data_IF_056352686315
#
_entry.id   IF_056352686315
#
_cell.length_a   1.000
_cell.length_b   1.000
_cell.length_c   1.000
_cell.angle_alpha   90.00
_cell.angle_beta   90.00
_cell.angle_gamma   90.00
#
_symmetry.space_group_name_H-M   'P 1'
#
loop_
_entity.id
_entity.type
_entity.pdbx_description
1 polymer ?
#
# COMPACT_ATOMS: atom_id res chain seq x y z
N UNK A 1 42.44 -63.79 -4.35
CA UNK A 1 40.49 -64.84 -5.06
C UNK A 1 39.94 -62.91 -5.20
N UNK A 2 39.86 -62.40 -6.21
CA UNK A 2 39.22 -63.27 -7.49
C UNK A 2 37.77 -63.30 -7.73
N UNK A 3 37.08 -62.42 -8.78
CA UNK A 3 35.80 -62.45 -8.92
C UNK A 3 35.17 -61.66 -8.26
N UNK A 4 34.15 -61.01 -9.03
CA UNK A 4 33.89 -59.92 -10.28
C UNK A 4 32.07 -59.51 -10.41
N UNK A 5 32.24 -58.56 -10.75
CA UNK A 5 31.07 -57.40 -11.41
C UNK A 5 29.23 -57.97 -11.34
N UNK A 6 28.80 -57.31 -11.25
CA UNK A 6 27.41 -56.91 -12.19
C UNK A 6 26.96 -55.70 -11.86
N UNK A 7 26.06 -55.28 -12.68
CA UNK A 7 25.55 -53.75 -13.29
C UNK A 7 24.00 -54.00 -12.96
N UNK A 8 23.54 -52.32 -12.57
CA UNK A 8 22.49 -52.14 -12.75
C UNK A 8 22.29 -50.89 -12.77
N UNK A 9 21.94 -49.66 -13.89
CA UNK A 9 21.03 -48.48 -14.00
C UNK A 9 20.27 -48.50 -15.24
N UNK A 10 19.42 -47.65 -14.95
CA UNK A 10 18.73 -46.64 -14.43
C UNK A 10 17.22 -47.08 -15.11
N UNK A 11 16.30 -45.95 -14.44
CA UNK A 11 15.03 -45.48 -14.98
C UNK A 11 15.02 -43.77 -14.82
N UNK A 12 14.60 -43.37 -15.61
CA UNK A 12 14.11 -41.74 -16.14
C UNK A 12 13.02 -41.92 -16.61
N UNK A 13 12.52 -40.86 -16.59
CA UNK A 13 10.80 -40.09 -16.84
C UNK A 13 11.07 -38.72 -16.65
N UNK A 14 11.66 -38.65 -18.36
CA UNK A 14 10.86 -38.34 -19.45
C UNK A 14 9.49 -37.33 -19.27
N UNK A 15 9.68 -36.19 -19.84
CA UNK A 15 8.63 -35.46 -19.87
C UNK A 15 8.22 -35.48 -21.76
N UNK A 16 6.82 -35.37 -21.51
CA UNK A 16 5.82 -35.78 -22.64
C UNK A 16 5.44 -34.16 -23.12
N UNK A 17 6.08 -33.69 -23.89
CA UNK A 17 5.55 -32.31 -25.21
C UNK A 17 4.46 -32.66 -25.57
N UNK A 18 3.15 -31.72 -25.42
CA UNK A 18 2.19 -32.59 -26.05
C UNK A 18 2.23 -31.73 -27.86
N UNK A 19 2.58 -32.32 -28.76
CA UNK A 19 2.36 -32.29 -29.88
C UNK A 19 1.57 -32.95 -30.76
N UNK A 20 0.69 -32.32 -31.74
CA UNK A 20 -0.34 -33.34 -32.49
C UNK A 20 -0.48 -33.88 -33.45
N UNK A 21 -1.19 -35.23 -33.35
CA UNK A 21 -1.93 -34.88 -34.35
C UNK A 21 -2.55 -36.34 -35.12
N UNK A 22 -3.80 -36.52 -34.96
CA UNK A 22 -5.12 -37.02 -36.06
C UNK A 22 -4.65 -38.68 -36.14
N UNK A 23 -5.31 -39.66 -35.06
CA UNK A 23 -6.03 -40.62 -36.19
C UNK A 23 -7.31 -41.51 -35.06
N UNK A 24 -8.47 -41.64 -36.53
CA UNK A 24 -9.45 -42.01 -36.02
C UNK A 24 -9.41 -43.41 -35.69
N UNK A 25 -10.14 -44.03 -34.55
CA UNK A 25 -10.77 -45.46 -34.72
C UNK A 25 -12.13 -45.37 -33.54
N UNK A 26 -13.30 -45.90 -33.95
CA UNK A 26 -14.58 -45.62 -33.86
C UNK A 26 -14.80 -45.25 -32.30
N UNK A 27 -16.47 -45.25 -32.23
CA UNK A 27 -17.00 -45.60 -31.23
C UNK A 27 -17.29 -45.51 -29.72
N UNK A 28 -17.20 -45.21 -28.87
CA UNK A 28 -18.01 -45.94 -27.29
C UNK A 28 -18.86 -44.40 -27.48
N UNK A 29 -20.44 -44.63 -27.22
CA UNK A 29 -21.46 -43.35 -26.93
C UNK A 29 -21.67 -43.25 -25.65
N UNK A 30 -21.04 -41.86 -25.23
CA UNK A 30 -21.32 -41.25 -23.81
C UNK A 30 -21.33 -40.20 -23.64
N UNK A 31 -22.60 -39.57 -23.64
CA UNK A 31 -22.95 -38.31 -23.89
C UNK A 31 -22.51 -36.80 -23.46
N UNK A 32 -22.22 -36.26 -24.29
CA UNK A 32 -21.49 -35.04 -24.69
C UNK A 32 -22.12 -34.09 -23.79
N UNK A 33 -21.31 -33.81 -22.78
CA UNK A 33 -21.88 -32.01 -22.45
C UNK A 33 -21.97 -31.23 -23.20
N UNK A 34 -22.60 -30.35 -23.37
CA UNK A 34 -22.68 -28.87 -24.92
C UNK A 34 -21.67 -28.05 -24.54
N UNK A 35 -19.98 -27.87 -24.42
CA UNK A 35 -19.03 -27.16 -24.19
C UNK A 35 -19.47 -26.24 -25.59
N UNK A 36 -20.27 -25.29 -25.56
CA UNK A 36 -20.26 -24.19 -26.37
C UNK A 36 -19.06 -23.13 -26.18
N UNK A 37 -17.97 -22.80 -26.89
CA UNK A 37 -17.08 -21.96 -26.61
C UNK A 37 -18.04 -21.07 -26.58
N UNK A 38 -18.33 -19.94 -25.42
CA UNK A 38 -18.80 -18.33 -25.46
C UNK A 38 -17.66 -17.69 -25.71
N UNK A 39 -18.42 -16.76 -26.82
CA UNK A 39 -17.53 -16.14 -27.99
C UNK A 39 -17.01 -14.64 -27.15
N UNK A 40 -16.05 -14.51 -27.00
CA UNK A 40 -15.38 -13.28 -27.18
C UNK A 40 -15.97 -12.37 -25.93
N UNK A 41 -14.86 -12.16 -24.84
CA UNK A 41 -14.23 -10.64 -24.47
C UNK A 41 -12.69 -10.76 -23.94
N UNK A 42 -11.85 -10.13 -24.36
CA UNK A 42 -10.13 -10.31 -24.05
C UNK A 42 -10.19 -10.35 -22.14
N UNK A 43 -10.27 -11.43 -21.18
CA UNK A 43 -10.16 -12.00 -20.25
C UNK A 43 -8.44 -11.72 -19.95
N UNK A 44 -9.09 -10.12 -19.19
CA UNK A 44 -7.81 -9.64 -18.54
C UNK A 44 -7.79 -10.95 -17.12
N UNK A 45 -6.64 -11.56 -17.02
CA UNK A 45 -6.54 -12.82 -15.95
C UNK A 45 -6.78 -12.30 -14.67
N UNK A 46 -7.35 -12.90 -13.77
CA UNK A 46 -7.82 -12.53 -12.22
C UNK A 46 -7.43 -13.29 -11.83
N UNK A 47 -6.49 -12.83 -10.65
CA UNK A 47 -5.65 -13.44 -9.61
C UNK A 47 -6.44 -13.45 -8.20
N UNK A 48 -6.68 -14.23 -7.28
CA UNK A 48 -7.28 -13.90 -6.09
C UNK A 48 -5.93 -14.55 -5.37
N UNK A 49 -5.70 -13.65 -3.98
CA UNK A 49 -5.22 -13.56 -3.13
C UNK A 49 -5.44 -14.42 -2.20
N UNK A 50 -4.87 -15.58 -1.52
CA UNK A 50 -5.60 -16.24 -1.06
C UNK A 50 -5.02 -15.58 0.88
N UNK A 51 -5.87 -15.81 2.10
CA UNK A 51 -5.14 -15.37 3.37
C UNK A 51 -5.71 -16.53 4.15
N UNK A 52 -4.75 -16.27 5.13
CA UNK A 52 -5.10 -17.65 6.12
C UNK A 52 -6.18 -17.24 7.32
N UNK A 53 -6.52 -15.77 7.41
CA UNK A 53 -7.46 -15.28 7.90
C UNK A 53 -6.98 -15.60 9.75
N UNK A 54 -5.42 -15.72 9.60
CA UNK A 54 -4.69 -16.19 11.26
C UNK A 54 -4.04 -14.89 11.31
N UNK A 55 -4.32 -14.16 12.58
CA UNK A 55 -3.45 -13.42 13.32
C UNK A 55 -1.77 -14.23 13.36
N UNK A 56 -1.90 -14.88 13.39
CA UNK A 56 -0.23 -15.94 13.68
C UNK A 56 0.65 -16.57 12.27
N UNK A 57 -0.64 -16.26 10.83
CA UNK A 57 0.36 -16.73 10.09
C UNK A 57 0.47 -15.98 9.20
N UNK A 58 1.89 -15.42 8.76
CA UNK A 58 2.32 -14.22 7.61
C UNK A 58 1.35 -14.50 6.42
N UNK A 59 0.39 -13.98 5.73
CA UNK A 59 0.14 -13.73 4.09
C UNK A 59 1.35 -13.16 3.14
N UNK A 60 2.40 -12.25 3.35
CA UNK A 60 3.45 -11.58 3.22
C UNK A 60 3.14 -12.61 1.41
N UNK A 61 4.09 -13.90 2.16
CA UNK A 61 4.36 -14.80 0.88
C UNK A 61 3.14 -15.10 -0.23
N UNK A 62 2.29 -14.80 0.11
CA UNK A 62 0.83 -15.27 -0.52
C UNK A 62 0.60 -14.23 -1.52
N UNK A 63 1.14 -13.10 -0.48
CA UNK A 63 0.61 -12.06 -1.45
C UNK A 63 1.73 -12.09 -2.81
N UNK A 64 3.20 -11.91 -1.84
CA UNK A 64 4.34 -11.77 -3.35
C UNK A 64 4.18 -12.57 -4.03
N UNK A 65 3.87 -13.75 -4.29
CA UNK A 65 3.34 -15.16 -5.26
C UNK A 65 2.45 -14.65 -6.38
N UNK A 66 1.70 -14.32 -5.35
CA UNK A 66 0.28 -13.95 -6.27
C UNK A 66 0.58 -12.51 -7.53
N UNK A 67 0.91 -11.82 -6.70
CA UNK A 67 1.57 -10.67 -7.32
C UNK A 67 2.84 -11.03 -8.72
N UNK A 68 3.47 -11.94 -8.09
CA UNK A 68 4.58 -12.05 -9.11
C UNK A 68 3.98 -12.60 -10.49
N UNK A 69 2.69 -13.78 -10.44
CA UNK A 69 1.86 -14.29 -11.39
C UNK A 69 1.33 -13.35 -11.95
N UNK A 70 1.02 -12.09 -11.87
CA UNK A 70 0.12 -11.44 -12.44
C UNK A 70 0.36 -10.18 -12.10
N UNK A 71 1.55 -9.75 -12.80
CA UNK A 71 2.54 -8.72 -12.64
C UNK A 71 2.20 -7.57 -13.74
N UNK A 72 1.42 -8.61 -15.20
CA UNK A 72 1.08 -7.38 -16.20
C UNK A 72 -0.42 -8.37 -16.62
N UNK A 73 -1.23 -6.83 -17.25
CA UNK A 73 -2.42 -7.14 -18.08
C UNK A 73 -3.43 -8.09 -17.23
N UNK A 74 -3.85 -7.48 -15.60
CA UNK A 74 -4.26 -8.84 -15.20
C UNK A 74 -5.00 -7.59 -14.00
N UNK A 75 -6.40 -8.38 -13.46
CA UNK A 75 -6.59 -8.31 -11.91
C UNK A 75 -6.52 -8.94 -10.89
N UNK A 76 -6.02 -8.23 -9.54
CA UNK A 76 -6.01 -8.71 -8.62
C UNK A 76 -6.71 -8.44 -7.44
N UNK A 77 -7.05 -9.78 -7.14
CA UNK A 77 -8.98 -9.35 -5.91
C UNK A 77 -7.92 -10.14 -4.87
N UNK A 78 -8.07 -9.17 -3.46
CA UNK A 78 -8.13 -9.47 -2.35
C UNK A 78 -9.76 -10.04 -1.63
N UNK A 79 -9.52 -10.79 -1.16
CA UNK A 79 -11.24 -10.92 -0.52
C UNK A 79 -11.58 -10.27 0.67
N UNK A 80 -12.96 -10.23 1.06
CA UNK A 80 -13.00 -9.28 2.16
C UNK A 80 -12.82 -9.96 3.19
N UNK A 81 -11.58 -10.52 3.92
CA UNK A 81 -10.81 -10.82 5.27
C UNK A 81 -9.65 -10.28 5.37
N UNK A 82 -9.22 -10.46 6.60
CA UNK A 82 -7.76 -10.01 6.92
C UNK A 82 -6.74 -10.52 6.28
N UNK A 83 -5.44 -9.88 6.13
CA UNK A 83 -4.05 -10.43 5.80
C UNK A 83 -3.30 -10.16 6.71
N UNK A 84 -2.80 -11.03 7.13
CA UNK A 84 -1.72 -10.73 8.28
C UNK A 84 -0.70 -10.68 7.34
N UNK A 85 0.02 -9.24 7.40
CA UNK A 85 1.44 -8.82 6.57
C UNK A 85 2.53 -8.10 7.49
N UNK A 86 3.37 -9.51 7.91
CA UNK A 86 4.46 -9.35 8.97
C UNK A 86 5.80 -9.24 8.75
N UNK A 87 5.82 -9.48 7.46
CA UNK A 87 7.30 -8.97 6.35
C UNK A 87 6.73 -7.95 5.19
N UNK A 88 7.60 -7.08 5.30
CA UNK A 88 7.60 -5.83 4.15
C UNK A 88 7.74 -6.35 3.12
N UNK A 89 6.89 -6.05 2.19
CA UNK A 89 6.67 -6.40 0.60
C UNK A 89 7.08 -5.15 -0.52
N UNK A 90 7.50 -5.60 -1.32
CA UNK A 90 8.03 -5.12 -2.94
C UNK A 90 6.98 -5.84 -3.80
N UNK A 91 6.52 -5.16 -4.67
CA UNK A 91 5.46 -5.40 -5.35
C UNK A 91 5.90 -4.49 -6.80
N UNK A 92 7.26 -4.88 -7.52
CA UNK A 92 7.96 -4.51 -8.85
C UNK A 92 7.34 -4.75 -9.71
N UNK A 93 7.73 -4.02 -10.79
CA UNK A 93 7.24 -5.00 -12.72
C UNK A 93 6.01 -4.66 -12.61
N UNK A 94 5.09 -3.96 -12.15
CA UNK A 94 3.70 -4.04 -12.33
C UNK A 94 3.51 -3.41 -13.64
N UNK A 95 2.48 -4.02 -14.61
CA UNK A 95 2.28 -3.38 -15.65
C UNK A 95 0.65 -3.28 -16.18
N UNK A 96 0.13 -2.30 -16.46
CA UNK A 96 -1.45 -2.69 -16.33
C UNK A 96 -2.10 -3.33 -15.98
N UNK A 97 -2.02 -3.31 -13.95
CA UNK A 97 -2.40 -4.09 -13.42
C UNK A 97 -3.45 -3.53 -12.23
N UNK A 98 -4.50 -4.26 -12.49
CA UNK A 98 -5.92 -3.42 -11.07
C UNK A 98 -5.84 -4.31 -9.94
N UNK A 99 -5.57 -3.87 -8.59
CA UNK A 99 -5.75 -4.41 -7.70
C UNK A 99 -7.26 -4.24 -7.34
N UNK A 100 -8.03 -5.21 -6.78
CA UNK A 100 -9.01 -4.80 -5.99
C UNK A 100 -9.16 -5.25 -4.43
N UNK A 101 -9.24 -3.98 -3.67
CA UNK A 101 -8.26 -4.30 -2.52
C UNK A 101 -9.90 -4.33 -1.17
N UNK A 102 -10.33 -5.18 -1.19
CA UNK A 102 -11.39 -5.35 -0.40
C UNK A 102 -11.07 -6.32 0.73
N UNK A 103 -9.64 -6.76 0.87
CA UNK A 103 -9.55 -7.18 2.49
C UNK A 103 -9.02 -6.17 3.46
N UNK A 104 -8.00 -6.46 4.40
CA UNK A 104 -7.68 -5.87 5.35
C UNK A 104 -6.18 -6.22 5.49
N UNK A 105 -5.13 -5.13 5.28
CA UNK A 105 -3.92 -5.60 5.82
C UNK A 105 -3.80 -5.41 7.35
N UNK A 106 -3.11 -6.03 8.04
CA UNK A 106 -2.60 -5.95 9.57
C UNK A 106 -1.13 -6.45 9.46
N UNK A 107 -0.41 -5.31 9.78
CA UNK A 107 0.90 -4.56 10.01
C UNK A 107 0.98 -4.97 11.61
N UNK A 108 2.15 -6.17 12.18
CA UNK A 108 2.78 -6.16 13.67
C UNK A 108 2.37 -5.41 14.13
N UNK A 109 1.62 -5.12 15.45
CA UNK A 109 1.91 -4.41 16.67
C UNK A 109 2.75 -4.76 17.54
N UNK A 110 4.34 -5.39 17.76
CA UNK A 110 5.10 -5.50 18.02
C UNK A 110 5.99 -4.05 17.72
N UNK A 111 6.51 -3.49 18.24
CA UNK A 111 7.60 -2.35 18.26
C UNK A 111 8.49 -3.20 17.76
N UNK A 112 9.05 -4.07 18.10
CA UNK A 112 10.36 -4.95 18.16
C UNK A 112 10.39 -5.74 17.03
N UNK A 113 9.38 -6.24 16.83
CA UNK A 113 8.67 -7.16 15.28
C UNK A 113 8.78 -6.23 14.12
N UNK A 114 8.72 -4.77 14.34
CA UNK A 114 9.14 -3.97 12.79
C UNK A 114 10.25 -3.63 12.74
N UNK A 115 10.77 -2.92 14.03
CA UNK A 115 11.78 -2.83 14.07
C UNK A 115 13.01 -3.67 13.44
N UNK A 116 12.61 -5.10 13.64
CA UNK A 116 13.68 -5.66 13.26
C UNK A 116 13.38 -6.06 11.56
N UNK A 117 12.15 -6.52 11.17
CA UNK A 117 11.84 -6.34 9.69
C UNK A 117 12.21 -4.87 9.03
N UNK A 118 11.94 -3.44 9.44
CA UNK A 118 12.73 -2.91 8.90
C UNK A 118 14.37 -2.63 8.86
N UNK A 119 15.32 -3.16 10.16
CA UNK A 119 16.33 -3.16 9.66
C UNK A 119 17.23 -4.15 8.65
N UNK A 120 16.39 -5.39 8.04
CA UNK A 120 16.61 -6.61 7.16
C UNK A 120 16.04 -6.16 5.85
N UNK A 121 14.62 -5.72 5.95
CA UNK A 121 14.25 -5.33 4.83
C UNK A 121 14.94 -4.03 3.22
N UNK A 122 14.67 -4.79 2.33
CA UNK A 122 15.38 -4.54 1.30
C UNK A 122 14.88 -3.15 0.11
N UNK A 123 13.28 -3.25 1.20
CA UNK A 123 12.90 -1.60 0.32
C UNK A 123 12.97 -0.69 0.46
N UNK A 124 13.05 -0.14 -0.66
CA UNK A 124 14.32 1.19 -1.29
C UNK A 124 13.52 2.49 -0.15
N UNK A 125 14.39 3.18 0.77
CA UNK A 125 14.18 4.14 1.62
C UNK A 125 13.65 5.48 1.00
N UNK A 126 12.50 5.68 1.23
CA UNK A 126 12.35 7.84 1.24
C UNK A 126 13.01 8.09 1.77
N UNK A 127 13.66 9.86 1.31
CA UNK A 127 14.46 10.13 2.03
C UNK A 127 14.35 10.61 3.49
N UNK A 128 12.86 9.78 4.19
CA UNK A 128 12.53 9.77 5.51
C UNK A 128 12.59 8.59 6.29
N UNK A 129 11.75 7.66 5.54
CA UNK A 129 11.46 6.43 5.80
C UNK A 129 11.74 5.20 5.26
N UNK A 130 11.94 4.26 5.72
CA UNK A 130 11.74 2.89 4.52
C UNK A 130 10.28 2.46 4.78
N UNK A 131 9.71 2.19 3.64
CA UNK A 131 8.56 1.70 3.43
C UNK A 131 7.93 0.58 4.01
N UNK A 132 7.22 0.17 4.53
CA UNK A 132 6.94 -1.82 4.42
C UNK A 132 5.81 -1.85 3.25
N UNK A 133 5.56 -1.25 2.72
CA UNK A 133 5.02 -1.74 1.13
C UNK A 133 5.69 -0.79 0.22
N UNK A 134 6.51 -1.52 -0.99
CA UNK A 134 6.86 -0.67 -1.96
C UNK A 134 5.76 -1.10 -2.96
N UNK A 135 5.85 -0.32 -3.56
CA UNK A 135 4.79 -0.74 -4.74
C UNK A 135 5.92 -0.05 -6.32
N UNK A 136 6.14 -0.71 -7.29
CA UNK A 136 6.58 -0.05 -8.44
C UNK A 136 6.17 -0.80 -9.83
N UNK A 137 6.16 0.24 -10.70
CA UNK A 137 5.58 -0.08 -12.16
C UNK A 137 4.83 0.98 -12.96
N UNK A 138 3.85 0.67 -14.18
CA UNK A 138 3.42 1.18 -14.99
C UNK A 138 1.84 1.05 -15.14
N UNK A 139 0.67 2.22 -15.13
CA UNK A 139 -0.60 1.43 -15.20
C UNK A 139 -0.85 0.83 -14.16
N UNK A 140 -1.29 1.41 -13.01
CA UNK A 140 -1.20 0.36 -11.72
C UNK A 140 -2.54 1.10 -11.69
N UNK A 141 -3.78 0.22 -10.62
CA UNK A 141 -4.91 0.74 -10.00
C UNK A 141 -4.57 0.18 -8.67
N UNK A 142 -5.29 0.54 -7.46
CA UNK A 142 -5.27 0.26 -6.55
C UNK A 142 -6.80 0.69 -5.78
N UNK A 143 -8.00 -0.17 -5.54
CA UNK A 143 -8.85 0.20 -5.87
C UNK A 143 -9.67 -0.42 -4.58
N UNK A 144 -10.28 0.01 -3.47
CA UNK A 144 -10.01 -0.07 -2.28
C UNK A 144 -11.97 -0.30 -1.83
N UNK A 145 -12.24 -1.31 -1.06
CA UNK A 145 -13.92 -1.15 -0.59
C UNK A 145 -14.34 0.11 -0.66
N UNK A 146 -15.83 0.50 -0.75
CA UNK A 146 -16.49 1.47 -0.43
C UNK A 146 -17.21 1.17 0.73
N UNK A 147 -17.19 0.17 1.22
CA UNK A 147 -17.73 -0.24 2.66
C UNK A 147 -17.08 0.31 3.74
N UNK A 148 -16.85 0.55 4.88
CA UNK A 148 -15.83 1.19 5.79
C UNK A 148 -15.06 0.55 6.40
N UNK A 149 -15.62 -1.17 7.05
CA UNK A 149 -14.92 -2.36 7.47
C UNK A 149 -13.78 -2.47 6.63
N UNK A 150 -13.56 -2.76 5.32
CA UNK A 150 -12.66 -3.05 4.52
C UNK A 150 -12.42 -2.23 3.29
N UNK A 151 -11.07 -2.70 2.72
CA UNK A 151 -9.64 -1.89 2.55
C UNK A 151 -8.62 -1.07 3.26
N UNK A 152 -8.47 -1.67 4.44
CA UNK A 152 -7.64 -1.01 6.09
C UNK A 152 -6.63 -1.74 5.55
N UNK A 153 -5.37 -0.39 5.93
CA UNK A 153 -4.24 -0.96 6.24
C UNK A 153 -4.30 -0.14 7.77
N UNK A 154 -3.71 -1.25 8.71
CA UNK A 154 -3.98 -1.30 9.90
C UNK A 154 -2.50 -1.49 10.20
N UNK A 155 -1.68 -0.34 10.82
CA UNK A 155 -0.52 0.15 11.12
C UNK A 155 -0.56 -0.04 12.59
N UNK A 156 -1.18 -0.48 13.35
CA UNK A 156 -0.93 -0.38 14.88
C UNK A 156 0.03 0.57 15.23
N UNK A 157 -0.17 2.00 15.02
CA UNK A 157 0.62 2.85 15.85
C UNK A 157 0.39 3.22 17.17
N UNK A 158 -0.39 2.95 17.69
CA UNK A 158 -0.85 3.30 19.19
C UNK A 158 0.84 3.31 20.11
N UNK A 159 1.20 2.06 20.47
CA UNK A 159 1.99 1.78 21.10
C UNK A 159 3.30 2.78 20.71
N UNK A 160 3.55 2.84 19.69
CA UNK A 160 4.63 4.49 18.96
C UNK A 160 4.48 5.10 19.57
N UNK A 161 3.05 5.95 19.50
CA UNK A 161 2.84 7.58 19.55
C UNK A 161 3.13 7.00 21.54
N UNK A 162 2.56 6.31 22.20
CA UNK A 162 3.06 6.36 23.21
C UNK A 162 4.22 6.44 23.85
N UNK A 163 5.21 5.56 23.59
CA UNK A 163 6.14 5.57 23.72
C UNK A 163 7.01 6.53 23.28
N UNK A 164 6.73 7.33 22.32
CA UNK A 164 7.28 8.39 21.72
C UNK A 164 8.76 7.38 20.80
N UNK A 165 8.54 6.26 20.60
CA UNK A 165 9.76 5.66 19.57
C UNK A 165 9.78 6.38 18.12
N UNK A 166 10.58 6.76 18.12
CA UNK A 166 11.08 7.09 16.16
C UNK A 166 12.44 6.36 15.59
N UNK A 167 13.06 5.63 16.23
CA UNK A 167 14.20 4.38 15.77
C UNK A 167 13.56 3.64 14.70
N UNK A 168 14.11 3.35 13.22
CA UNK A 168 13.77 2.67 12.61
C UNK A 168 11.83 2.71 12.53
N UNK A 169 11.17 3.54 12.21
CA UNK A 169 9.89 3.86 12.30
C UNK A 169 9.48 3.75 10.96
N UNK A 170 9.10 3.10 10.25
CA UNK A 170 7.98 2.75 9.00
C UNK A 170 7.43 4.13 8.14
N UNK A 171 7.80 3.95 7.68
CA UNK A 171 6.16 4.70 6.38
C UNK A 171 5.37 3.97 6.21
N UNK A 172 3.89 3.91 5.94
CA UNK A 172 3.15 2.27 5.49
C UNK A 172 3.63 1.66 4.13
N UNK A 173 3.32 2.69 3.07
CA UNK A 173 3.50 2.67 1.23
C UNK A 173 4.06 3.96 0.77
N UNK A 174 5.10 2.92 -0.12
CA UNK A 174 5.35 3.68 -1.67
C UNK A 174 5.07 3.36 -2.54
N UNK A 175 4.42 4.15 -3.39
CA UNK A 175 3.97 3.88 -4.61
C UNK A 175 4.61 4.97 -6.00
N UNK A 176 5.48 3.97 -6.63
CA UNK A 176 6.48 4.50 -7.35
C UNK A 176 5.78 4.46 -9.09
N UNK A 177 4.70 4.77 -9.10
CA UNK A 177 4.00 3.82 -10.54
C UNK A 177 3.98 6.00 -11.57
N UNK A 178 4.36 4.94 -12.65
CA UNK A 178 3.66 5.80 -13.86
C UNK A 178 2.56 5.62 -14.50
N UNK A 179 1.42 7.05 -14.28
CA UNK A 179 -0.04 6.61 -14.03
C UNK A 179 -0.55 5.76 -13.34
N UNK A 180 -0.80 6.23 -12.48
CA UNK A 180 -1.07 5.17 -10.81
C UNK A 180 -2.41 5.70 -10.53
N UNK A 181 -3.22 4.78 -10.02
CA UNK A 181 -4.65 5.37 -9.35
C UNK A 181 -4.96 4.64 -8.02
N UNK A 182 -5.28 5.60 -7.30
CA UNK A 182 -5.32 4.78 -5.73
C UNK A 182 -6.81 5.86 -5.48
N UNK A 183 -7.86 4.66 -4.97
CA UNK A 183 -8.87 5.19 -4.67
C UNK A 183 -9.60 4.10 -3.40
N UNK A 184 -10.09 4.91 -2.23
CA UNK A 184 -11.31 4.13 -1.48
C UNK A 184 -10.26 3.34 -0.40
N UNK A 185 -9.29 3.73 -0.34
CA UNK A 185 -8.31 3.30 0.65
C UNK A 185 -8.34 3.60 1.76
N UNK A 186 -7.96 3.14 3.35
CA UNK A 186 -8.19 3.68 4.53
C UNK A 186 -6.95 3.19 5.22
N UNK A 187 -6.22 4.35 6.06
CA UNK A 187 -4.85 3.88 6.64
C UNK A 187 -5.49 4.13 7.99
N UNK A 188 -5.28 2.92 8.78
CA UNK A 188 -6.28 3.05 10.37
C UNK A 188 -4.62 3.07 11.57
N UNK A 189 -4.39 3.58 12.48
CA UNK A 189 -3.67 4.26 13.31
C UNK A 189 -2.12 3.96 12.55
N UNK A 190 -1.66 4.40 12.06
CA UNK A 190 -0.51 4.44 11.43
C UNK A 190 0.86 4.63 12.15
N UNK A 191 1.59 3.65 12.27
CA UNK A 191 2.58 3.85 12.54
C UNK A 191 3.91 5.34 12.56
N UNK A 192 3.77 5.48 11.42
CA UNK A 192 3.88 6.87 11.10
C UNK A 192 3.56 7.47 9.60
N UNK A 193 4.30 7.90 8.80
CA UNK A 193 3.86 7.87 7.05
C UNK A 193 2.82 7.23 6.59
N UNK A 194 1.62 7.80 5.95
CA UNK A 194 0.77 7.08 5.01
C UNK A 194 1.62 6.34 4.38
N UNK A 195 1.34 7.44 3.03
CA UNK A 195 1.20 6.67 0.76
C UNK A 195 2.71 8.19 1.08
N UNK A 196 3.85 7.67 0.44
CA UNK A 196 4.47 8.45 -0.44
C UNK A 196 4.75 7.86 -2.13
N UNK A 197 4.27 9.15 -2.21
CA UNK A 197 3.84 8.95 -3.78
C UNK A 197 5.45 9.36 -4.95
N UNK A 198 6.34 9.26 -4.72
CA UNK A 198 7.27 9.44 -5.66
C UNK A 198 7.26 9.58 -7.57
N UNK A 199 6.19 8.68 -8.04
CA UNK A 199 5.78 8.31 -9.20
C UNK A 199 5.44 9.85 -9.59
N UNK A 200 4.61 9.41 -11.48
CA UNK A 200 4.25 10.20 -12.49
C UNK A 200 2.73 9.99 -12.95
N UNK A 201 2.28 10.82 -12.97
CA UNK A 201 0.67 10.85 -12.88
C UNK A 201 -0.30 10.09 -12.41
N UNK A 202 -0.08 10.18 -11.04
CA UNK A 202 -0.53 9.64 -9.63
C UNK A 202 -2.27 10.49 -9.78
N UNK A 203 -3.29 10.13 -9.83
CA UNK A 203 -4.37 10.24 -8.98
C UNK A 203 -4.56 9.30 -8.02
N UNK A 204 -5.44 9.97 -6.62
CA UNK A 204 -5.84 9.44 -5.05
C UNK A 204 -7.10 10.06 -5.27
N UNK A 205 -7.96 9.09 -4.70
CA UNK A 205 -9.86 9.51 -4.30
C UNK A 205 -9.84 8.87 -3.60
N UNK A 206 -11.10 9.31 -1.99
CA UNK A 206 -11.57 8.65 -1.60
C UNK A 206 -10.52 8.18 -0.50
N UNK A 207 -9.80 9.06 -0.08
CA UNK A 207 -8.80 8.31 0.93
C UNK A 207 -8.90 8.46 2.25
N UNK A 208 -9.12 7.88 3.00
CA UNK A 208 -9.66 7.62 4.44
C UNK A 208 -8.17 7.56 5.23
N UNK A 209 -7.88 8.24 6.29
CA UNK A 209 -6.82 8.26 7.38
C UNK A 209 -7.88 8.14 8.46
N UNK A 210 -6.92 7.45 9.71
CA UNK A 210 -7.59 7.86 11.24
C UNK A 210 -6.20 7.68 12.00
N UNK A 211 -5.60 8.77 12.79
CA UNK A 211 -4.82 8.62 13.34
C UNK A 211 -4.58 9.28 14.62
N UNK A 212 -5.69 8.80 15.32
CA UNK A 212 -5.88 9.16 16.81
C UNK A 212 -5.85 8.52 17.72
N UNK A 213 -4.85 8.58 18.67
CA UNK A 213 -4.39 7.81 19.64
C UNK A 213 -5.99 8.01 21.13
N UNK A 214 -5.77 6.96 21.80
CA UNK A 214 -6.91 6.40 22.55
C UNK A 214 -6.70 7.01 23.94
N UNK A 215 -5.59 7.62 24.08
CA UNK A 215 -5.23 8.42 25.40
C UNK A 215 -5.27 9.93 25.17
N UNK A 216 -5.88 10.38 23.58
CA UNK A 216 -5.28 11.49 23.64
C UNK A 216 -6.59 12.61 23.84
N UNK A 217 -6.72 13.19 25.14
CA UNK A 217 -7.97 14.03 25.10
C UNK A 217 -7.58 15.62 24.44
N UNK A 218 -8.87 16.42 24.27
CA UNK A 218 -8.47 17.57 23.58
C UNK A 218 -7.59 18.57 24.52
N UNK A 219 -7.43 18.22 25.39
CA UNK A 219 -6.64 18.93 26.17
C UNK A 219 -5.15 18.71 27.15
N UNK A 220 -4.84 16.98 26.35
CA UNK A 220 -3.72 16.49 26.98
C UNK A 220 -3.27 15.40 25.79
N UNK A 221 -2.65 15.40 25.13
CA UNK A 221 -1.80 15.03 23.98
C UNK A 221 -0.48 14.07 24.22
N UNK A 222 -0.70 13.09 24.94
CA UNK A 222 0.64 12.37 25.49
C UNK A 222 1.31 11.54 24.41
N UNK A 223 0.20 11.57 23.21
CA UNK A 223 1.00 10.50 21.90
C UNK A 223 0.47 11.56 20.90
N UNK A 224 1.66 11.60 20.03
CA UNK A 224 1.58 12.30 18.95
C UNK A 224 1.62 11.51 17.63
N UNK A 225 0.67 11.73 16.38
CA UNK A 225 1.03 10.46 15.49
C UNK A 225 1.81 11.03 14.56
N UNK A 226 2.11 12.70 14.36
CA UNK A 226 2.63 13.39 13.06
C UNK A 226 4.27 13.69 13.97
N UNK A 227 5.01 13.31 12.69
CA UNK A 227 6.81 13.06 13.66
C UNK A 227 7.41 14.41 12.30
N UNK A 228 7.18 15.21 11.74
CA UNK A 228 8.05 15.91 10.98
C UNK A 228 6.75 17.35 10.04
N UNK A 229 7.24 18.53 10.33
CA UNK A 229 6.31 19.90 9.50
C UNK A 229 7.84 20.33 8.87
N UNK A 230 7.94 20.28 7.26
CA UNK A 230 8.95 21.43 6.81
C UNK A 230 8.18 22.86 6.69
N UNK A 231 8.96 23.40 7.62
CA UNK A 231 8.60 24.55 7.72
C UNK A 231 9.13 25.80 6.29
N UNK A 232 7.58 26.34 5.69
CA UNK A 232 8.16 26.96 4.14
C UNK A 232 9.00 28.09 4.65
N UNK A 233 8.60 28.59 5.88
CA UNK A 233 9.48 30.13 5.88
C UNK A 233 10.76 29.77 6.03
N UNK A 234 11.29 28.30 6.16
CA UNK A 234 12.91 28.44 5.98
C UNK A 234 13.68 28.17 4.78
N UNK A 235 13.03 28.29 3.53
CA UNK A 235 13.87 28.29 2.78
C UNK A 235 12.93 28.64 1.47
N UNK A 236 12.99 28.52 0.07
CA UNK A 236 12.56 28.48 -1.13
C UNK A 236 12.53 27.19 -1.45
N UNK A 237 11.34 27.29 -2.44
CA UNK A 237 10.33 25.68 -2.66
C UNK A 237 11.80 24.76 -2.86
N UNK A 238 12.05 23.62 -2.85
CA UNK A 238 12.80 22.55 -3.55
C UNK A 238 12.24 22.22 -4.94
N UNK A 239 13.25 22.49 -6.07
CA UNK A 239 12.83 22.17 -7.34
C UNK A 239 12.57 20.60 -7.68
N UNK A 240 11.74 20.74 -8.48
CA UNK A 240 10.68 19.12 -8.83
C UNK A 240 11.76 18.24 -9.98
N UNK A 241 12.92 17.92 -9.30
CA UNK A 241 13.60 17.50 -10.20
C UNK A 241 13.35 16.46 -10.43
N UNK A 242 12.65 15.48 -9.83
CA UNK A 242 11.57 14.41 -10.16
C UNK A 242 10.85 14.12 -11.41
N UNK A 243 10.30 15.35 -11.91
CA UNK A 243 9.20 15.68 -12.26
C UNK A 243 8.24 14.64 -11.79
N UNK A 244 7.63 14.84 -10.62
CA UNK A 244 7.03 14.34 -9.91
C UNK A 244 5.53 14.91 -9.60
N UNK A 245 4.58 14.03 -10.08
CA UNK A 245 2.71 15.05 -10.30
C UNK A 245 1.70 13.88 -9.40
N UNK A 246 1.49 14.73 -9.11
CA UNK A 246 -0.02 14.19 -7.76
C UNK A 246 -1.08 15.24 -8.46
N UNK A 247 -2.40 14.02 -8.46
CA UNK A 247 -3.69 14.82 -8.37
C UNK A 247 -4.13 14.45 -7.37
N UNK A 248 -4.67 15.16 -6.05
CA UNK A 248 -5.26 14.43 -4.90
C UNK A 248 -7.37 14.92 -5.03
N UNK A 249 -8.18 14.32 -4.98
CA UNK A 249 -9.40 15.09 -4.91
C UNK A 249 -10.21 13.68 -4.17
N UNK A 250 -11.16 14.70 -3.03
CA UNK A 250 -11.70 13.87 -2.08
C UNK A 250 -11.33 13.81 -1.11
N UNK A 251 -10.29 14.18 -0.27
CA UNK A 251 -9.52 13.48 0.97
C UNK A 251 -10.44 13.69 2.06
N UNK A 252 -10.55 12.49 3.05
CA UNK A 252 -10.95 13.15 4.23
C UNK A 252 -9.92 12.70 5.51
N UNK A 253 -9.89 13.81 6.03
CA UNK A 253 -9.23 13.91 7.28
C UNK A 253 -10.51 13.59 8.35
N UNK A 254 -10.01 12.44 9.17
CA UNK A 254 -11.54 12.50 10.53
C UNK A 254 -10.61 11.74 11.43
N UNK A 255 -10.99 12.79 12.68
CA UNK A 255 -10.53 12.29 14.00
C UNK A 255 -8.84 12.71 14.38
N UNK A 256 -8.85 14.06 13.69
CA UNK A 256 -7.00 14.43 14.16
C UNK A 256 -7.56 15.37 14.83
N UNK A 257 -6.53 15.20 16.14
CA UNK A 257 -6.42 15.48 17.42
C UNK A 257 -4.72 16.21 17.72
N UNK A 258 -4.36 17.06 17.76
CA UNK A 258 -3.32 17.94 18.41
C UNK A 258 -3.37 19.00 19.33
N UNK A 259 -2.49 19.02 19.99
CA UNK A 259 -2.27 20.10 20.87
C UNK A 259 -1.04 21.21 20.76
N UNK A 260 -0.83 22.38 20.89
CA UNK A 260 0.48 23.14 20.90
C UNK A 260 0.99 23.04 22.08
N UNK A 261 2.27 23.38 22.28
CA UNK A 261 3.14 23.51 23.27
C UNK A 261 2.75 24.97 24.16
N UNK A 262 3.57 25.04 25.18
CA UNK A 262 3.59 26.30 26.34
C UNK A 262 3.84 27.52 25.39
N UNK A 263 4.92 27.22 24.80
CA UNK A 263 5.92 28.22 24.20
C UNK A 263 5.78 28.26 22.28
N UNK A 264 3.92 28.40 21.97
CA UNK A 264 3.46 28.36 20.37
C UNK A 264 3.63 29.84 20.25
N UNK A 265 4.76 29.85 19.35
CA UNK A 265 4.60 31.66 18.13
C UNK A 265 4.54 30.75 16.99
N UNK A 266 3.73 31.14 16.42
CA UNK A 266 3.46 30.28 15.13
C UNK A 266 4.16 31.85 14.80
N UNK A 267 5.87 31.53 14.39
CA UNK A 267 6.71 32.26 13.48
C UNK A 267 5.81 33.17 12.24
N UNK A 268 5.07 32.61 11.79
CA UNK A 268 4.70 32.67 10.13
C UNK A 268 3.47 34.31 10.58
N UNK A 269 3.26 34.77 11.76
CA UNK A 269 2.44 36.11 11.68
C UNK A 269 3.51 37.31 11.11
N UNK A 270 3.22 37.28 9.90
CA UNK A 270 3.75 38.17 8.88
C UNK A 270 3.51 39.96 8.98
N UNK A 271 2.04 39.86 9.38
CA UNK A 271 0.79 40.77 8.83
C UNK A 271 0.25 40.97 10.17
N UNK A 272 -0.42 42.10 10.02
CA UNK A 272 -1.64 42.41 11.24
C UNK A 272 -2.65 43.02 10.78
N UNK A 273 -3.87 41.92 10.49
CA UNK A 273 -4.07 41.08 11.13
C UNK A 273 -3.25 39.79 10.51
N UNK A 274 -2.77 38.55 11.36
CA UNK A 274 -2.05 37.42 10.99
C UNK A 274 -2.53 36.99 9.73
N UNK A 275 -2.09 36.34 8.67
CA UNK A 275 -2.41 35.56 7.60
C UNK A 275 -3.22 34.76 7.62
N UNK A 276 -3.50 33.98 8.90
CA UNK A 276 -4.19 32.58 9.28
C UNK A 276 -5.23 32.99 10.21
N UNK A 277 -5.43 34.85 10.76
CA UNK A 277 -6.42 35.12 11.55
C UNK A 277 -7.73 35.05 10.25
N UNK A 278 -8.88 34.33 11.54
CA UNK A 278 -10.44 33.97 10.92
C UNK A 278 -10.98 34.68 11.84
N UNK A 279 -11.88 35.91 11.75
CA UNK A 279 -12.54 36.35 12.87
C UNK A 279 -13.64 34.98 13.47
N UNK A 280 -13.22 35.66 14.82
CA UNK A 280 -14.25 34.54 15.54
C UNK A 280 -13.97 33.20 15.85
N UNK A 281 -12.64 32.78 15.48
CA UNK A 281 -12.07 31.62 15.77
C UNK A 281 -11.36 31.86 17.08
N UNK A 282 -11.97 31.39 18.28
CA UNK A 282 -11.31 31.09 19.69
C UNK A 282 -9.91 29.75 19.70
N UNK A 283 -8.73 30.58 19.83
CA UNK A 283 -8.07 29.29 19.72
C UNK A 283 -7.09 28.77 18.70
N UNK A 284 -5.91 28.30 18.93
CA UNK A 284 -5.03 28.53 17.46
C UNK A 284 -5.32 26.71 17.24
N UNK A 285 -6.55 26.52 16.43
CA UNK A 285 -7.09 25.19 15.84
C UNK A 285 -7.26 25.68 14.35
N UNK A 286 -6.08 24.98 13.81
CA UNK A 286 -5.57 25.43 11.66
C UNK A 286 -5.11 23.83 11.47
N UNK A 287 -6.07 23.17 11.21
CA UNK A 287 -4.82 22.42 10.11
C UNK A 287 -4.91 22.68 8.71
N UNK A 288 -3.62 23.30 8.52
CA UNK A 288 -3.47 24.14 7.10
C UNK A 288 -3.13 23.17 6.34
N UNK A 289 -4.30 22.46 5.14
CA UNK A 289 -3.68 21.96 4.39
C UNK A 289 -3.03 22.43 3.22
N UNK A 290 -1.75 23.18 3.00
CA UNK A 290 -1.82 23.48 1.47
C UNK A 290 -1.37 22.07 0.19
N UNK A 291 -2.14 22.34 -0.22
CA UNK A 291 -2.26 20.66 -1.58
C UNK A 291 -1.82 22.08 -2.75
N UNK A 292 -0.62 21.90 -3.02
CA UNK A 292 -0.06 23.03 -3.82
C UNK A 292 -0.28 21.91 -5.51
N UNK A 293 -1.47 22.51 -5.91
CA UNK A 293 -1.44 22.48 -7.37
C UNK A 293 -1.04 23.23 -8.17
N UNK A 294 -0.41 23.41 -9.45
CA UNK A 294 -0.38 23.73 -10.56
C UNK A 294 -2.13 24.00 -11.14
N UNK A 295 -2.70 25.32 -10.43
CA UNK A 295 -3.97 25.42 -11.40
C UNK A 295 -3.55 25.86 -12.77
N UNK A 296 -3.21 25.40 -13.99
CA UNK A 296 -3.80 26.11 -15.00
C UNK A 296 -4.76 26.29 -15.21
N UNK A 297 -5.08 27.29 -14.80
CA UNK A 297 -6.67 28.16 -15.30
C UNK A 297 -6.74 27.71 -17.02
N UNK A 298 -7.10 27.05 -17.60
CA UNK A 298 -7.16 27.07 -19.11
C UNK A 298 -8.66 27.14 -19.65
N UNK A 299 -9.06 28.40 -19.48
CA UNK A 299 -10.36 28.94 -20.45
C UNK A 299 -11.74 27.75 -19.65
#
# INVERSE_FOLDING_TARGET
>A
MARGISLSLPLLYLALLCTSNVFNIAAAQGTEADCKPRANLPEVGECIVESADDPRVDDSPAILATFQRCSSNSVIRFLPTNYTVHTPISLIGLQKVKVLFYGNFLLPDSISEVQSAINTTQNPPSTYATPWIYIQGSDVSIEGSTQIEYGRFYGFGEQWWHSGTRTLRPQLATFNVTNGFLSNLKVIKPIAWGWNLPGQNIRVENHFVDAKPDNATRDDTQSFPFNTYYDQDKGPRPDNTNQTSTNIRTFTFKNIVGSLGTNWTDGSCISNPCWNYVPGLDEPKAVILDLLGHITSGH
#
